data_IF_267017063429
#
_entry.id   IF_267017063429
#
_cell.length_a   1.000
_cell.length_b   1.000
_cell.length_c   1.000
_cell.angle_alpha   90.00
_cell.angle_beta   90.00
_cell.angle_gamma   90.00
#
_symmetry.space_group_name_H-M   'P 1'
#
loop_
_entity.id
_entity.type
_entity.pdbx_description
1 polymer ?
#
# COMPACT_ATOMS: atom_id res chain seq x y z
N UNK A 1 10.25 -3.90 19.27
CA UNK A 1 9.91 -4.71 18.69
C UNK A 1 8.02 -4.77 19.00
N UNK A 2 6.92 -4.28 18.45
CA UNK A 2 5.89 -4.51 18.62
C UNK A 2 5.18 -3.71 17.55
N UNK A 3 4.67 -4.68 16.42
CA UNK A 3 3.59 -4.36 15.42
C UNK A 3 2.26 -5.29 15.82
N UNK A 4 1.72 -4.51 16.64
CA UNK A 4 -0.29 -4.98 16.11
C UNK A 4 -0.25 -4.28 15.08
N UNK A 5 -0.80 -4.89 14.30
CA UNK A 5 -1.58 -4.72 12.55
C UNK A 5 -2.64 -4.63 13.29
N UNK A 6 -3.41 -3.18 13.07
CA UNK A 6 -4.65 -2.90 13.67
C UNK A 6 -5.33 -4.04 12.34
N UNK A 7 -6.09 -4.84 12.83
CA UNK A 7 -7.12 -5.61 11.82
C UNK A 7 -8.85 -4.67 11.52
N UNK A 8 -8.57 -3.92 10.03
CA UNK A 8 -10.12 -3.89 10.01
C UNK A 8 -10.58 -5.20 9.64
N UNK A 9 -12.13 -5.55 10.67
CA UNK A 9 -12.52 -6.52 9.52
C UNK A 9 -13.73 -5.84 8.86
N UNK A 10 -13.81 -5.97 7.69
CA UNK A 10 -14.52 -5.14 6.65
C UNK A 10 -16.05 -5.56 7.05
N UNK A 11 -16.39 -4.96 7.44
CA UNK A 11 -18.21 -5.05 8.51
C UNK A 11 -19.04 -4.63 6.97
N UNK A 12 -19.63 -5.14 6.68
CA UNK A 12 -20.41 -5.40 5.11
C UNK A 12 -20.17 -6.17 4.08
N UNK A 13 -18.76 -6.89 4.15
CA UNK A 13 -18.51 -7.74 3.03
C UNK A 13 -19.28 -8.82 3.18
N UNK A 14 -20.04 -9.19 1.79
CA UNK A 14 -21.04 -10.32 1.86
C UNK A 14 -19.80 -11.31 1.36
N UNK A 15 -19.45 -12.22 1.88
CA UNK A 15 -18.28 -13.32 1.77
C UNK A 15 -17.43 -13.64 3.06
N UNK A 16 -16.46 -14.76 2.93
CA UNK A 16 -15.42 -14.96 3.73
C UNK A 16 -14.27 -14.25 3.86
N UNK A 17 -14.18 -13.55 5.06
CA UNK A 17 -13.20 -12.66 4.88
C UNK A 17 -11.90 -13.36 5.77
N UNK A 18 -10.24 -13.41 5.08
CA UNK A 18 -9.72 -14.32 5.17
C UNK A 18 -8.39 -13.36 5.65
N UNK A 19 -8.30 -13.32 7.41
CA UNK A 19 -6.75 -12.53 8.04
C UNK A 19 -5.92 -13.38 7.55
N UNK A 20 -4.63 -12.79 7.49
CA UNK A 20 -3.66 -13.13 7.17
C UNK A 20 -2.14 -12.33 8.42
N UNK A 21 -1.42 -13.25 8.50
CA UNK A 21 -0.15 -12.84 9.56
C UNK A 21 0.86 -13.37 9.37
N UNK A 22 2.09 -12.86 9.33
CA UNK A 22 3.15 -13.80 9.60
C UNK A 22 3.51 -14.61 10.68
N UNK A 23 2.96 -13.81 11.93
CA UNK A 23 2.83 -14.68 13.37
C UNK A 23 1.39 -15.20 13.72
N UNK A 24 1.39 -16.15 13.49
CA UNK A 24 -0.38 -16.52 14.15
C UNK A 24 -0.84 -16.49 15.12
N UNK A 25 -0.08 -16.45 16.32
CA UNK A 25 -0.03 -15.91 17.41
C UNK A 25 -0.87 -14.62 17.85
N UNK A 26 -0.69 -13.59 17.06
CA UNK A 26 -1.44 -11.95 17.36
C UNK A 26 -2.16 -11.82 16.80
N UNK A 27 -3.12 -12.76 16.66
CA UNK A 27 -5.09 -12.43 15.91
C UNK A 27 -6.01 -13.09 17.05
N UNK A 28 -6.53 -11.58 17.33
CA UNK A 28 -7.51 -12.06 18.30
C UNK A 28 -8.70 -11.32 18.18
N UNK A 29 -9.71 -11.92 17.24
CA UNK A 29 -11.06 -11.65 16.90
C UNK A 29 -11.80 -11.89 17.43
N UNK A 30 -11.72 -13.10 17.78
CA UNK A 30 -13.04 -14.38 18.32
C UNK A 30 -13.62 -13.20 19.52
N UNK A 31 -13.15 -12.19 20.49
CA UNK A 31 -13.46 -11.62 21.58
C UNK A 31 -14.43 -10.23 20.84
N UNK A 32 -15.16 -10.46 19.60
CA UNK A 32 -15.57 -9.71 19.07
C UNK A 32 -17.16 -9.86 18.10
N UNK A 33 -17.39 -11.22 18.52
CA UNK A 33 -18.35 -11.84 17.94
C UNK A 33 -18.22 -12.03 16.23
N UNK A 34 -16.81 -11.67 15.79
CA UNK A 34 -16.64 -12.02 14.09
C UNK A 34 -16.11 -13.07 14.25
N UNK A 35 -15.92 -13.54 12.74
CA UNK A 35 -15.31 -15.55 12.36
C UNK A 35 -14.48 -15.21 11.46
N UNK A 36 -13.46 -14.21 11.22
CA UNK A 36 -12.54 -14.47 10.28
C UNK A 36 -12.13 -15.47 10.09
N UNK A 37 -11.88 -15.84 9.16
CA UNK A 37 -11.20 -17.50 8.75
C UNK A 37 -9.41 -16.65 8.63
N UNK A 38 -8.86 -17.57 9.14
CA UNK A 38 -7.14 -17.29 9.59
C UNK A 38 -6.58 -17.96 8.15
N UNK A 39 -5.70 -17.61 7.56
CA UNK A 39 -4.98 -18.04 6.55
C UNK A 39 -3.32 -17.77 6.71
N UNK A 40 -2.19 -18.89 6.56
CA UNK A 40 -0.91 -18.48 6.93
C UNK A 40 -0.79 -18.57 5.10
N UNK A 41 -0.24 -16.62 5.01
CA UNK A 41 -0.44 -16.99 3.13
C UNK A 41 0.62 -17.68 2.54
N UNK A 42 0.51 -18.48 2.31
CA UNK A 42 0.89 -19.51 0.70
C UNK A 42 0.29 -18.91 -0.53
N UNK A 43 0.99 -18.39 -1.55
CA UNK A 43 0.48 -18.00 -2.61
C UNK A 43 -0.15 -19.05 -3.57
N UNK A 44 0.40 -19.95 -3.50
CA UNK A 44 0.02 -21.23 -4.30
C UNK A 44 -0.93 -22.06 -4.30
N UNK A 45 -2.25 -21.42 -3.13
CA UNK A 45 -3.21 -22.49 -3.13
C UNK A 45 -4.14 -21.45 -2.89
N UNK A 46 -4.19 -19.97 -3.79
CA UNK A 46 -5.16 -19.11 -3.51
C UNK A 46 -6.49 -19.34 -4.88
N UNK A 47 -7.70 -19.91 -4.35
CA UNK A 47 -8.74 -19.45 -5.28
C UNK A 47 -9.14 -18.42 -5.20
N UNK A 48 -10.04 -18.02 -6.87
CA UNK A 48 -9.92 -16.45 -7.35
C UNK A 48 -10.42 -15.03 -6.22
N UNK A 49 -9.92 -14.40 -6.47
CA UNK A 49 -10.19 -13.56 -4.87
C UNK A 49 -11.04 -12.19 -5.21
N UNK A 50 -11.85 -11.64 -4.57
CA UNK A 50 -13.11 -10.56 -4.81
C UNK A 50 -12.49 -9.34 -4.22
N UNK A 51 -11.31 -9.05 -2.96
CA UNK A 51 -10.93 -7.75 -2.23
C UNK A 51 -9.33 -8.39 -1.74
N UNK A 52 -8.50 -7.30 -2.40
CA UNK A 52 -7.08 -7.30 -1.70
C UNK A 52 -7.38 -6.10 -1.04
N UNK A 53 -6.53 -6.01 0.48
CA UNK A 53 -6.10 -5.08 0.93
C UNK A 53 -4.84 -5.09 1.18
N UNK A 54 -3.84 -4.58 0.51
CA UNK A 54 -2.27 -4.83 0.67
C UNK A 54 -1.97 -3.35 2.11
N UNK A 55 -2.19 -3.73 2.97
CA UNK A 55 -1.70 -2.86 4.78
C UNK A 55 -0.62 -3.08 4.72
N UNK A 56 0.14 -3.92 4.73
CA UNK A 56 1.56 -4.31 5.37
C UNK A 56 2.86 -3.22 5.20
N UNK A 57 3.21 -2.95 6.23
CA UNK A 57 4.43 -1.77 6.55
C UNK A 57 4.78 -1.55 7.56
N UNK A 58 6.16 -1.41 7.94
CA UNK A 58 6.63 -1.21 8.73
C UNK A 58 7.40 0.00 8.93
N UNK A 59 7.41 1.02 10.13
CA UNK A 59 8.62 1.82 10.20
C UNK A 59 9.16 1.78 11.46
N UNK A 60 10.20 2.52 11.59
CA UNK A 60 10.96 2.89 12.73
C UNK A 60 11.32 3.95 13.31
N UNK A 61 11.09 4.23 14.51
CA UNK A 61 11.29 5.60 15.32
C UNK A 61 12.53 5.88 15.48
N UNK A 62 12.83 7.07 14.33
CA UNK A 62 14.24 7.92 15.22
C UNK A 62 15.24 8.61 13.42
N UNK A 63 15.72 8.79 13.52
CA UNK A 63 16.91 9.30 12.53
C UNK A 63 17.24 7.53 11.86
N UNK A 64 16.33 7.69 10.47
CA UNK A 64 16.27 6.12 10.47
C UNK A 64 17.09 6.14 8.80
N UNK A 65 17.26 7.01 7.97
CA UNK A 65 17.83 7.01 7.24
C UNK A 65 19.32 5.83 6.66
N UNK A 66 20.17 5.90 7.84
CA UNK A 66 21.36 5.81 7.39
C UNK A 66 21.70 4.40 8.20
N UNK A 67 20.72 4.04 9.21
CA UNK A 67 20.94 2.39 9.91
C UNK A 67 20.01 1.51 9.11
N UNK A 68 18.69 1.49 8.31
CA UNK A 68 18.49 0.62 8.16
C UNK A 68 17.48 1.03 6.67
N UNK A 69 18.24 1.65 5.62
CA UNK A 69 17.81 2.25 4.00
C UNK A 69 17.20 0.99 3.48
N UNK A 70 17.89 -0.49 3.94
CA UNK A 70 17.73 -1.67 3.04
C UNK A 70 16.22 -1.87 3.33
N UNK A 71 15.96 -1.87 4.67
CA UNK A 71 14.45 -2.58 5.47
C UNK A 71 13.25 -1.15 4.83
N UNK A 72 13.64 -0.24 5.68
CA UNK A 72 12.31 1.13 4.83
C UNK A 72 11.79 0.59 3.46
N UNK A 73 13.18 1.22 2.51
CA UNK A 73 12.75 1.24 1.07
C UNK A 73 12.37 -0.07 0.59
N UNK A 74 13.43 -1.04 0.51
CA UNK A 74 13.32 -2.36 0.01
C UNK A 74 12.03 -3.48 0.19
N UNK A 75 11.87 -3.40 1.89
CA UNK A 75 10.80 -3.92 2.16
C UNK A 75 9.66 -3.39 2.64
N UNK A 76 9.47 -2.30 2.33
CA UNK A 76 8.15 -1.12 2.10
C UNK A 76 7.61 -1.32 1.03
N UNK A 77 8.47 -1.52 -0.24
CA UNK A 77 7.77 -1.29 -1.27
C UNK A 77 7.50 -2.92 -1.84
N UNK A 78 8.61 -3.51 -1.68
CA UNK A 78 8.82 -4.89 -2.40
C UNK A 78 8.13 -5.87 -1.56
N UNK A 79 7.05 -5.27 -0.18
CA UNK A 79 6.27 -6.28 0.04
C UNK A 79 4.70 -6.24 -0.42
N UNK A 80 4.63 -4.86 -0.85
CA UNK A 80 3.19 -4.60 -1.62
C UNK A 80 3.66 -5.14 -3.29
N UNK A 81 4.73 -5.01 -3.59
CA UNK A 81 4.96 -5.32 -4.92
C UNK A 81 4.84 -7.00 -4.75
N UNK A 82 5.70 -7.67 -4.45
CA UNK A 82 5.38 -9.25 -4.74
C UNK A 82 4.18 -9.62 -3.79
N UNK A 83 3.43 -8.62 -2.97
CA UNK A 83 2.13 -9.47 -2.46
C UNK A 83 1.38 -8.59 -3.40
N UNK A 84 1.01 -8.00 -4.72
CA UNK A 84 0.15 -7.86 -5.45
C UNK A 84 0.24 -8.14 -6.13
N UNK A 85 1.54 -8.54 -7.52
CA UNK A 85 1.60 -8.99 -8.54
C UNK A 85 1.42 -10.07 -8.85
N UNK A 86 1.73 -11.09 -7.97
CA UNK A 86 0.88 -12.65 -8.26
C UNK A 86 -0.42 -12.79 -8.02
N UNK A 87 -1.11 -11.83 -7.50
CA UNK A 87 -2.33 -12.05 -7.85
C UNK A 87 -3.25 -11.08 -8.67
N UNK A 88 -2.59 -10.29 -9.49
CA UNK A 88 -3.34 -9.52 -10.58
C UNK A 88 -3.56 -10.47 -11.87
N UNK A 89 -3.36 -11.81 -11.76
CA UNK A 89 -3.94 -12.81 -12.47
C UNK A 89 -4.89 -13.76 -12.29
N UNK A 90 -5.30 -13.53 -11.18
CA UNK A 90 -6.36 -14.22 -9.80
C UNK A 90 -7.10 -13.62 -9.72
N UNK A 91 -7.29 -12.04 -9.70
CA UNK A 91 -8.44 -11.19 -9.37
C UNK A 91 -9.86 -12.02 -10.18
N UNK A 92 -10.92 -11.82 -9.82
CA UNK A 92 -12.11 -11.92 -10.15
C UNK A 92 -12.95 -10.64 -11.15
N UNK A 93 -13.40 -10.83 -11.95
CA UNK A 93 -14.16 -9.58 -12.56
C UNK A 93 -14.74 -9.00 -11.21
N UNK A 94 -14.93 -7.71 -10.83
CA UNK A 94 -15.46 -6.43 -10.27
C UNK A 94 -14.61 -6.72 -9.06
N UNK A 95 -13.46 -7.56 -9.12
CA UNK A 95 -12.42 -7.41 -7.85
C UNK A 95 -12.15 -5.80 -7.31
N UNK A 96 -11.99 -5.73 -6.08
CA UNK A 96 -11.24 -4.45 -5.34
C UNK A 96 -10.04 -4.38 -4.99
N UNK A 97 -9.08 -4.01 -5.37
CA UNK A 97 -7.57 -4.11 -4.90
C UNK A 97 -7.10 -2.37 -4.10
N UNK A 98 -7.05 -2.50 -2.77
CA UNK A 98 -6.68 -1.74 -2.07
C UNK A 98 -5.07 -1.19 -1.29
N UNK A 99 -4.23 -0.97 -1.71
CA UNK A 99 -2.77 -0.47 -1.74
C UNK A 99 -2.35 0.61 -0.71
N UNK A 100 -2.40 0.57 0.98
CA UNK A 100 -2.02 1.33 1.65
C UNK A 100 -0.86 2.27 1.26
N UNK A 101 -0.76 2.92 1.25
CA UNK A 101 0.45 4.12 0.94
C UNK A 101 0.36 5.14 2.44
N UNK A 102 0.57 6.41 1.90
CA UNK A 102 0.60 7.20 3.35
C UNK A 102 0.24 9.03 2.59
N UNK A 103 0.02 9.84 3.33
CA UNK A 103 0.14 11.17 2.92
C UNK A 103 1.66 12.03 2.89
N UNK A 104 3.09 10.76 3.76
CA UNK A 104 4.01 11.15 3.59
C UNK A 104 4.68 10.64 2.20
N UNK A 105 3.79 9.75 1.23
CA UNK A 105 4.21 9.69 -0.08
C UNK A 105 4.48 10.95 -0.98
N UNK A 106 2.90 11.81 -1.04
CA UNK A 106 3.23 13.31 -1.55
C UNK A 106 4.27 14.02 -1.38
N UNK A 107 3.99 14.42 0.22
CA UNK A 107 5.16 15.33 0.63
C UNK A 107 6.63 14.80 0.26
N UNK A 108 6.54 13.45 0.38
CA UNK A 108 8.42 13.00 -0.07
C UNK A 108 8.48 13.27 -1.82
N UNK A 109 7.37 13.22 -2.16
CA UNK A 109 7.20 13.09 -3.82
C UNK A 109 7.87 15.00 -4.18
N UNK A 110 6.69 15.57 -3.53
CA UNK A 110 7.25 17.33 -4.05
C UNK A 110 8.52 17.92 -3.12
N UNK A 111 9.31 16.85 -2.63
CA UNK A 111 11.19 16.95 -2.08
C UNK A 111 11.65 16.11 -2.69
N UNK A 112 11.60 15.32 -4.36
CA UNK A 112 12.29 14.98 -4.91
C UNK A 112 12.77 16.18 -5.97
N UNK A 113 14.19 15.98 -6.64
CA UNK A 113 14.11 16.79 -7.57
C UNK A 113 13.28 16.64 -9.21
N UNK A 114 12.99 18.14 -9.86
CA UNK A 114 12.42 17.83 -10.84
C UNK A 114 11.80 16.71 -11.54
N UNK A 115 13.55 15.89 -12.02
CA UNK A 115 13.56 14.92 -12.87
C UNK A 115 13.10 13.81 -12.13
N UNK A 116 13.16 13.56 -11.05
CA UNK A 116 12.06 12.38 -10.42
C UNK A 116 11.44 12.94 -10.04
N UNK A 117 10.46 13.43 -9.73
CA UNK A 117 8.92 14.34 -10.12
C UNK A 117 7.87 14.18 -11.40
N UNK A 118 8.76 14.15 -12.88
CA UNK A 118 8.29 14.10 -14.11
C UNK A 118 8.10 12.49 -14.12
N UNK A 119 9.45 11.82 -13.74
CA UNK A 119 9.34 10.43 -13.76
C UNK A 119 8.40 9.45 -13.02
N UNK A 120 8.09 9.68 -11.92
CA UNK A 120 6.88 9.40 -11.15
C UNK A 120 5.57 9.66 -11.38
N UNK A 121 5.48 10.64 -11.70
CA UNK A 121 4.20 11.33 -12.52
C UNK A 121 4.08 10.64 -14.13
N UNK A 122 5.19 10.38 -14.37
CA UNK A 122 4.72 9.90 -15.88
C UNK A 122 3.65 8.61 -16.40
N UNK A 123 2.47 9.35 -17.13
CA UNK A 123 1.93 8.41 -17.74
C UNK A 123 2.00 7.05 -18.06
N UNK A 124 3.43 6.98 -18.66
CA UNK A 124 3.80 5.56 -19.57
C UNK A 124 5.06 5.04 -18.12
N UNK A 125 5.40 5.28 -17.44
CA UNK A 125 6.37 4.36 -16.45
C UNK A 125 5.77 3.28 -16.49
N UNK A 126 7.09 1.92 -16.31
CA UNK A 126 6.63 1.03 -16.03
C UNK A 126 7.03 0.15 -14.44
N UNK A 127 6.41 -0.99 -14.33
CA UNK A 127 6.86 -1.42 -12.80
C UNK A 127 8.45 -2.24 -12.91
N UNK A 128 8.99 -2.39 -14.14
CA UNK A 128 10.68 -2.23 -14.17
C UNK A 128 11.43 -0.60 -13.99
N UNK A 129 10.87 -0.14 -14.27
CA UNK A 129 11.58 0.85 -13.95
C UNK A 129 11.42 2.18 -13.08
N UNK A 130 9.97 1.93 -12.10
CA UNK A 130 9.65 1.51 -10.62
C UNK A 130 10.73 1.00 -9.92
N UNK A 131 10.88 -0.55 -9.88
CA UNK A 131 11.68 -1.31 -9.39
C UNK A 131 13.46 -0.72 -9.46
N UNK A 132 13.38 -0.16 -10.35
CA UNK A 132 14.94 0.12 -10.51
C UNK A 132 15.33 1.57 -10.31
N UNK A 133 14.41 2.46 -10.29
CA UNK A 133 14.47 3.75 -9.33
C UNK A 133 14.12 3.32 -7.62
N UNK A 134 13.19 2.08 -6.99
CA UNK A 134 13.69 1.91 -5.34
C UNK A 134 14.90 1.20 -5.32
N UNK A 135 15.17 0.48 -6.17
CA UNK A 135 16.43 0.22 -5.79
C UNK A 135 17.72 1.35 -6.13
N UNK A 136 17.46 2.02 -6.75
CA UNK A 136 18.49 3.45 -6.50
C UNK A 136 18.85 4.47 -5.79
N UNK A 137 17.60 4.19 -5.12
CA UNK A 137 17.16 5.21 -4.00
C UNK A 137 17.79 4.52 -2.66
N UNK A 138 17.62 3.13 -2.82
CA UNK A 138 18.70 2.06 -1.65
C UNK A 138 20.18 2.07 -2.11
N UNK A 139 20.88 2.33 -3.65
CA UNK A 139 22.15 2.22 -3.63
C UNK A 139 22.55 3.72 -3.42
N UNK A 140 21.91 4.73 -3.55
CA UNK A 140 22.07 5.99 -3.45
C UNK A 140 22.06 6.87 -1.92
N UNK A 141 21.54 5.91 -0.81
CA UNK A 141 21.53 6.12 0.51
C UNK A 141 22.79 5.60 1.19
N UNK A 142 23.00 4.02 0.74
CA UNK A 142 23.94 3.51 1.30
C UNK A 142 25.80 4.38 0.62
N UNK A 143 25.57 4.81 -0.46
CA UNK A 143 26.58 6.07 -0.96
C UNK A 143 27.00 6.96 -0.21
N UNK A 144 25.39 7.72 0.43
CA UNK A 144 25.46 8.71 1.03
C UNK A 144 25.49 9.99 -0.10
N UNK A 145 24.93 9.71 -1.04
CA UNK A 145 24.18 10.58 -2.37
C UNK A 145 23.29 10.64 -2.68
N UNK A 146 22.15 10.25 -1.64
CA UNK A 146 21.21 10.80 -1.93
C UNK A 146 20.34 12.16 -2.36
N UNK A 147 20.70 12.77 -1.43
CA UNK A 147 20.26 14.52 -1.41
C UNK A 147 20.99 15.18 -3.15
N UNK A 148 22.46 14.56 -3.48
CA UNK A 148 22.92 14.83 -4.74
C UNK A 148 21.83 14.89 -5.76
N UNK A 149 21.15 13.39 -5.48
CA UNK A 149 20.94 12.79 -6.68
C UNK A 149 19.15 12.46 -6.78
N UNK A 150 19.06 13.58 -6.18
CA UNK A 150 18.01 14.61 -5.96
C UNK A 150 16.73 13.76 -5.24
N UNK A 151 16.60 13.00 -4.55
CA UNK A 151 15.95 12.25 -2.98
C UNK A 151 15.83 12.75 -2.09
N UNK A 152 14.56 12.77 -1.72
CA UNK A 152 14.17 13.28 -0.25
C UNK A 152 15.01 12.58 1.02
N UNK A 153 15.23 12.98 1.98
CA UNK A 153 15.53 12.05 3.25
C UNK A 153 14.59 11.49 3.79
N UNK A 154 14.40 10.70 3.38
CA UNK A 154 12.82 9.95 4.34
C UNK A 154 12.83 8.57 3.66
N UNK A 155 13.62 7.22 4.10
CA UNK A 155 13.27 6.01 3.41
C UNK A 155 11.46 5.46 3.69
N UNK A 156 11.02 5.81 4.55
CA UNK A 156 9.66 5.79 4.19
C UNK A 156 8.56 6.19 3.56
N UNK A 157 9.02 7.84 2.90
CA UNK A 157 8.53 8.42 2.45
C UNK A 157 8.52 7.84 0.72
N UNK A 158 9.52 7.64 0.40
CA UNK A 158 10.39 6.95 -0.93
C UNK A 158 9.45 5.09 -0.98
N UNK A 159 9.73 4.87 -0.11
CA UNK A 159 8.80 3.30 -0.09
C UNK A 159 7.42 3.42 -0.29
N UNK A 160 6.98 4.62 0.27
CA UNK A 160 5.34 5.09 -0.39
C UNK A 160 4.96 5.46 -1.10
N UNK A 161 5.94 6.56 -1.96
CA UNK A 161 5.68 6.91 -3.11
C UNK A 161 5.93 5.70 -4.36
N UNK A 162 6.90 4.71 -4.38
CA UNK A 162 6.89 3.32 -4.66
C UNK A 162 5.68 2.83 -4.46
N UNK A 163 5.10 2.52 -3.75
CA UNK A 163 3.42 2.25 -3.44
C UNK A 163 2.23 2.95 -4.07
N UNK A 164 2.69 4.25 -3.99
CA UNK A 164 1.83 5.00 -4.86
C UNK A 164 1.67 4.90 -6.17
N UNK A 165 2.92 4.94 -6.77
CA UNK A 165 3.09 4.90 -8.22
C UNK A 165 2.96 3.38 -8.80
N UNK A 166 3.23 2.41 -7.89
CA UNK A 166 2.84 0.87 -8.55
C UNK A 166 1.70 0.89 -8.65
N UNK A 167 0.29 1.23 -7.68
CA UNK A 167 -0.69 1.55 -7.53
C UNK A 167 -0.99 1.77 -9.27
N UNK A 168 -0.40 2.97 -9.33
CA UNK A 168 -1.01 3.66 -10.55
C UNK A 168 -0.67 2.96 -12.12
N UNK A 169 0.66 2.11 -12.34
CA UNK A 169 0.93 1.60 -13.16
C UNK A 169 0.08 0.03 -13.17
N UNK A 170 -0.16 -0.27 -12.31
CA UNK A 170 -1.01 -1.75 -12.37
C UNK A 170 -2.51 -1.50 -12.43
N UNK A 171 -3.11 0.00 -12.08
CA UNK A 171 -4.21 0.01 -12.38
C UNK A 171 -4.58 0.41 -13.93
N UNK A 172 -3.55 0.76 -14.23
CA UNK A 172 -3.47 0.99 -15.64
C UNK A 172 -3.23 -0.16 -17.02
N UNK A 173 -2.44 -1.03 -16.34
CA UNK A 173 -2.03 -2.14 -16.43
C UNK A 173 -3.46 -3.66 -17.23
N UNK A 174 -4.53 -3.29 -15.44
CA UNK A 174 -5.65 -3.96 -15.54
C UNK A 174 -6.39 -3.18 -16.44
N UNK A 175 -6.47 -2.15 -16.68
CA UNK A 175 -7.41 -1.63 -17.40
C UNK A 175 -6.99 -1.30 -18.93
N UNK A 176 -6.27 -1.50 -19.39
CA UNK A 176 -5.80 -2.17 -20.91
C UNK A 176 -5.55 -3.31 -21.12
N UNK A 177 -5.84 -4.45 -20.15
CA UNK A 177 -5.76 -6.01 -20.20
C UNK A 177 -6.84 -6.63 -20.18
N UNK A 178 -7.63 -6.05 -19.07
CA UNK A 178 -8.87 -6.34 -18.36
C UNK A 178 -10.26 -5.61 -18.09
N UNK A 179 -10.28 -4.76 -19.15
CA UNK A 179 -11.31 -3.28 -19.01
C UNK A 179 -12.35 -4.11 -18.54
N UNK A 180 -12.99 -5.45 -19.21
CA UNK A 180 -14.11 -6.02 -19.18
C UNK A 180 -14.48 -6.75 -17.77
N UNK A 181 -13.19 -7.11 -17.03
CA UNK A 181 -13.15 -7.81 -15.44
C UNK A 181 -13.73 -6.33 -14.66
N UNK A 182 -13.73 -4.74 -15.12
CA UNK A 182 -14.16 -4.14 -13.62
C UNK A 182 -13.33 -3.79 -12.44
N UNK A 183 -12.22 -3.76 -12.49
CA UNK A 183 -11.30 -4.29 -11.54
C UNK A 183 -10.88 -2.88 -11.27
N UNK A 184 -10.58 -2.83 -9.67
CA UNK A 184 -10.70 -1.19 -9.21
C UNK A 184 -9.82 -1.23 -8.33
N UNK A 185 -8.50 -0.68 -8.98
CA UNK A 185 -7.54 -0.70 -8.10
C UNK A 185 -6.77 0.80 -7.46
N UNK A 186 -6.48 0.92 -6.14
CA UNK A 186 -6.36 2.36 -6.33
C UNK A 186 -5.60 2.20 -4.47
N UNK A 187 -4.66 3.49 -4.89
CA UNK A 187 -3.46 3.61 -3.28
C UNK A 187 -4.42 4.65 -2.36
N UNK A 188 -4.06 4.17 -0.90
CA UNK A 188 -4.74 5.03 -0.17
C UNK A 188 -4.33 5.90 1.32
N UNK A 189 -4.37 6.68 1.52
CA UNK A 189 -3.87 7.04 3.27
C UNK A 189 -4.70 6.45 4.26
N UNK A 190 -4.30 6.35 5.39
CA UNK A 190 -5.58 6.08 6.40
C UNK A 190 -5.63 6.94 7.19
N UNK A 191 -4.75 8.10 7.03
CA UNK A 191 -4.51 9.43 8.08
C UNK A 191 -3.48 9.02 9.24
N UNK A 192 -3.23 9.67 10.24
CA UNK A 192 -1.86 9.36 11.03
C UNK A 192 -2.92 8.53 12.54
N UNK A 193 -2.64 7.52 12.53
CA UNK A 193 -3.72 6.16 13.01
C UNK A 193 -2.88 5.86 14.47
N UNK A 194 -3.58 5.72 15.81
CA UNK A 194 -3.07 5.39 17.01
C UNK A 194 -2.85 3.97 16.70
N UNK A 195 -1.34 3.25 16.53
CA UNK A 195 -1.25 2.05 16.34
C UNK A 195 0.38 2.19 16.79
N UNK A 196 1.12 1.08 16.77
CA UNK A 196 2.63 1.28 17.91
C UNK A 196 3.60 1.94 17.03
N UNK A 197 2.99 1.65 15.10
CA UNK A 197 3.69 2.16 14.43
C UNK A 197 4.06 3.80 14.66
N UNK A 198 2.75 4.91 14.80
CA UNK A 198 3.07 6.04 15.10
C UNK A 198 2.47 6.74 16.38
N UNK A 199 2.35 5.55 17.46
CA UNK A 199 2.30 5.95 18.64
C UNK A 199 0.65 6.60 19.23
N UNK A 200 0.82 7.22 20.49
CA UNK A 200 -0.49 7.12 20.62
C UNK A 200 -0.78 8.52 20.84
N UNK A 201 0.10 9.74 20.27
CA UNK A 201 -0.19 10.91 20.30
C UNK A 201 -0.98 10.93 18.88
N UNK A 202 -1.49 10.11 18.03
CA UNK A 202 -1.95 10.02 16.64
C UNK A 202 -3.39 10.33 16.85
N UNK A 203 -4.01 11.25 15.74
CA UNK A 203 -5.23 11.73 15.96
C UNK A 203 -6.20 10.99 15.83
N UNK A 204 -6.31 9.98 15.02
CA UNK A 204 -6.95 8.79 14.07
C UNK A 204 -6.72 7.36 15.05
N UNK A 205 -8.08 7.09 15.56
CA UNK A 205 -8.55 5.60 16.13
C UNK A 205 -8.15 4.52 14.90
N UNK A 206 -7.82 3.41 15.43
CA UNK A 206 -7.83 2.13 14.21
C UNK A 206 -9.34 2.53 13.36
N UNK A 207 -10.23 2.48 14.09
CA UNK A 207 -11.22 2.29 13.19
C UNK A 207 -11.68 3.22 12.13
N UNK A 208 -11.29 4.52 12.73
CA UNK A 208 -11.06 5.59 12.10
C UNK A 208 -10.26 5.87 11.00
N UNK A 209 -9.04 5.25 11.11
CA UNK A 209 -7.87 4.50 9.75
C UNK A 209 -8.58 3.93 8.96
N UNK A 210 -9.42 2.78 9.50
CA UNK A 210 -9.66 1.80 8.35
C UNK A 210 -10.84 2.77 7.98
N UNK A 211 -11.62 3.11 7.51
CA UNK A 211 -12.83 3.81 6.89
C UNK A 211 -12.60 4.46 5.64
N UNK A 212 -11.07 4.91 4.86
CA UNK A 212 -11.04 4.99 3.67
C UNK A 212 -10.32 3.46 2.87
N UNK A 213 -10.02 2.61 3.51
CA UNK A 213 -9.25 1.70 2.80
C UNK A 213 -10.73 0.83 3.02
N UNK A 214 -11.51 0.93 3.72
CA UNK A 214 -12.90 -0.44 3.88
C UNK A 214 -13.15 0.47 2.50
N UNK A 215 -13.80 1.96 2.59
CA UNK A 215 -14.35 2.34 1.42
C UNK A 215 -14.31 1.91 -0.09
N UNK A 216 -12.94 1.95 -0.09
CA UNK A 216 -12.49 1.54 -1.36
C UNK A 216 -12.35 0.02 -1.66
N UNK A 217 -12.51 -0.96 -0.51
CA UNK A 217 -12.70 -2.14 -0.58
C UNK A 217 -14.12 -2.28 -1.06
N UNK A 218 -15.00 -1.67 -0.86
CA UNK A 218 -16.22 -1.86 -0.70
C UNK A 218 -16.95 -0.93 -2.08
N UNK A 219 -16.29 -0.53 -3.11
CA UNK A 219 -17.00 0.42 -3.94
C UNK A 219 -17.80 -0.68 -4.99
N UNK A 220 -18.68 -0.03 -5.15
CA UNK A 220 -20.37 -0.49 -5.75
C UNK A 220 -19.45 -1.34 -7.15
N UNK A 221 -19.95 -2.48 -8.10
CA UNK A 221 -19.71 -3.09 -9.12
C UNK A 221 -19.22 -1.73 -10.19
N UNK A 222 -20.33 -1.01 -10.62
CA UNK A 222 -20.83 0.01 -11.31
C UNK A 222 -19.89 1.67 -10.57
N UNK A 223 -19.35 1.46 -9.95
CA UNK A 223 -18.89 2.63 -9.34
C UNK A 223 -17.68 3.39 -10.69
N UNK A 224 -18.37 4.92 -10.74
CA UNK A 224 -17.33 5.60 -11.61
C UNK A 224 -16.25 6.24 -11.41
N UNK A 225 -15.42 5.48 -10.61
CA UNK A 225 -13.98 5.90 -9.53
C UNK A 225 -13.02 5.52 -11.20
N UNK A 226 -12.03 6.71 -11.53
CA UNK A 226 -11.00 5.66 -12.16
C UNK A 226 -9.79 5.10 -11.07
N UNK A 227 -9.23 3.67 -11.72
CA UNK A 227 -8.74 3.10 -11.12
C UNK A 227 -7.23 4.08 -10.80
N UNK A 228 -6.46 3.34 -10.14
CA UNK A 228 -5.00 3.94 -10.21
C UNK A 228 -5.36 5.85 -9.12
N UNK A 229 -5.73 6.13 -8.72
CA UNK A 229 -6.39 7.39 -8.05
C UNK A 229 -4.99 6.80 -6.57
N UNK A 230 -5.00 8.48 -5.70
CA UNK A 230 -4.67 8.02 -4.55
C UNK A 230 -5.81 8.96 -3.78
N UNK A 231 -6.05 8.11 -2.65
CA UNK A 231 -7.59 8.46 -2.11
C UNK A 231 -6.72 8.76 -0.32
N UNK A 232 -7.99 10.05 0.26
CA UNK A 232 -7.51 10.23 1.70
C UNK A 232 -8.96 10.63 2.08
N UNK A 233 -9.53 10.46 3.44
CA UNK A 233 -10.96 10.63 3.49
C UNK A 233 -11.75 10.55 2.55
N UNK A 234 -11.56 9.55 1.85
CA UNK A 234 -12.66 9.17 1.10
C UNK A 234 -12.33 10.13 -0.64
N UNK A 235 -11.49 10.59 -0.37
CA UNK A 235 -10.99 11.95 -1.68
C UNK A 235 -10.23 11.50 -2.38
N UNK A 236 -10.45 12.16 -3.54
CA UNK A 236 -8.82 11.32 -4.52
C UNK A 236 -8.08 12.91 -4.56
N UNK A 237 -6.77 12.68 -4.35
CA UNK A 237 -5.92 13.41 -3.98
C UNK A 237 -4.85 13.65 -5.19
N UNK A 238 -4.53 14.68 -5.41
CA UNK A 238 -3.62 15.52 -6.23
C UNK A 238 -1.99 14.95 -5.93
N UNK A 239 -0.98 14.61 -6.84
CA UNK A 239 -0.10 13.88 -6.08
C UNK A 239 0.94 14.35 -7.22
#
# INVERSE_FOLDING_TARGET
MSSSTPVAVVTGFTGGVYLTARDPGRVRLQEKGLSPLFHQLDITDLQRLNVLVNNTGFWFKGRTLYWSPNLMARDGFASTSDASTPFLSLMRTQCRVVNVSSFISVRALIRCSHDLQQKFRSDTITEEELVKFMTKFVEDTKNRVHEKEGWPNTAYGVSKVGVMVLSRIQARMLNEERKVDQILLNACCPGWVRTDMAGPKATKSPDKGAETPVYLALLAPDADGPPGQFVSEKAVQTW
#
